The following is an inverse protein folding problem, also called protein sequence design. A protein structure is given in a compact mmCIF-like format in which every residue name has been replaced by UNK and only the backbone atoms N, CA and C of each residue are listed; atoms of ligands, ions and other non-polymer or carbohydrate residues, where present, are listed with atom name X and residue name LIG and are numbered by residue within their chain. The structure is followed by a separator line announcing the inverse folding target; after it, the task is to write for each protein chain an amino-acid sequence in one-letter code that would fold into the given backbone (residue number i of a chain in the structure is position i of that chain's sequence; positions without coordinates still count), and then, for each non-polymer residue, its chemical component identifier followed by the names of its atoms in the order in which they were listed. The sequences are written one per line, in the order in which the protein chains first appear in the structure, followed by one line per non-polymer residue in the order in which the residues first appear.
data_IF_630905162466
#
_entry.id   IF_630905162466
#
_cell.length_a   1.000
_cell.length_b   1.000
_cell.length_c   1.000
_cell.angle_alpha   90.00
_cell.angle_beta   90.00
_cell.angle_gamma   90.00
#
_symmetry.space_group_name_H-M   'P 1'
#
loop_
_entity.id
_entity.type
_entity.pdbx_description
1 polymer ?
#
# COMPACT_ATOMS: atom_id res chain seq x y z
N UNK A 1 9.69 2.92 8.79
CA UNK A 1 8.01 2.59 9.51
C UNK A 1 6.70 3.06 8.22
N UNK A 2 6.80 1.74 6.99
CA UNK A 2 5.80 2.39 5.93
C UNK A 2 4.65 3.52 6.36
N UNK A 3 4.49 3.69 6.00
CA UNK A 3 3.81 5.08 5.39
C UNK A 3 2.69 4.54 4.35
N UNK A 4 1.02 4.68 4.57
CA UNK A 4 0.03 4.48 4.16
C UNK A 4 -0.92 5.73 4.00
N UNK A 5 -0.82 5.80 2.59
CA UNK A 5 -2.06 7.26 2.37
C UNK A 5 -3.36 6.70 1.26
N UNK A 6 -4.08 7.30 0.76
CA UNK A 6 -5.01 7.43 -0.49
C UNK A 6 -4.39 9.07 -1.23
N UNK A 7 -5.16 8.53 -2.33
CA UNK A 7 -4.67 9.87 -3.20
C UNK A 7 -6.44 9.54 -3.85
N UNK A 8 -7.09 10.61 -3.78
CA UNK A 8 -8.86 10.94 -4.55
C UNK A 8 -8.80 12.33 -5.46
N UNK A 9 -9.13 12.40 -6.78
CA UNK A 9 -9.32 13.60 -7.00
C UNK A 9 -7.68 14.65 -7.37
N UNK A 10 -6.88 14.06 -7.03
CA UNK A 10 -5.21 14.63 -7.32
C UNK A 10 -5.21 14.81 -5.86
N UNK A 11 -5.59 15.28 -4.35
CA UNK A 11 -5.55 15.04 -3.18
C UNK A 11 -5.15 14.01 -2.21
N UNK A 12 -4.38 14.10 -1.87
CA UNK A 12 -3.75 12.74 -0.66
C UNK A 12 -4.27 13.04 0.86
N UNK A 13 -4.09 11.93 1.43
CA UNK A 13 -5.48 11.84 2.69
C UNK A 13 -4.78 10.59 3.39
N UNK A 14 -3.99 10.81 4.53
CA UNK A 14 -3.81 10.11 5.51
C UNK A 14 -5.46 9.14 6.36
N UNK A 15 -6.18 10.69 6.28
CA UNK A 15 -7.55 10.21 6.74
C UNK A 15 -8.94 10.84 5.75
N UNK A 16 -9.61 10.13 5.54
CA UNK A 16 -10.79 10.71 4.96
C UNK A 16 -11.88 10.98 6.11
N UNK A 17 -12.29 12.44 6.08
CA UNK A 17 -13.52 12.92 6.53
C UNK A 17 -14.99 12.40 6.61
N UNK A 18 -14.97 11.83 5.00
CA UNK A 18 -16.57 11.14 4.50
C UNK A 18 -16.59 9.92 5.67
N UNK A 19 -17.49 9.68 6.04
CA UNK A 19 -17.62 7.74 6.72
C UNK A 19 -17.40 6.61 5.96
N UNK A 20 -18.06 6.45 4.73
CA UNK A 20 -17.82 5.50 4.10
C UNK A 20 -16.73 5.35 3.29
N UNK A 21 -16.18 6.37 2.89
CA UNK A 21 -14.91 6.42 1.77
C UNK A 21 -13.70 6.21 2.82
N UNK A 22 -13.72 6.74 3.99
CA UNK A 22 -12.88 6.55 5.48
C UNK A 22 -13.09 4.59 5.52
N UNK A 23 -13.74 4.22 5.57
CA UNK A 23 -14.19 2.61 5.83
C UNK A 23 -13.65 1.69 5.06
N UNK A 24 -13.94 1.99 3.41
CA UNK A 24 -13.55 1.55 2.34
C UNK A 24 -12.00 1.76 2.25
N UNK A 25 -11.18 3.12 2.53
CA UNK A 25 -9.77 3.20 3.26
C UNK A 25 -9.22 2.42 4.20
N UNK A 26 -9.60 2.49 5.41
CA UNK A 26 -9.14 1.67 6.63
C UNK A 26 -9.13 -0.04 6.03
N UNK A 27 -10.67 -0.47 5.13
CA UNK A 27 -10.67 -1.67 4.78
C UNK A 27 -8.98 -2.05 4.06
N UNK A 28 -9.05 -1.30 2.92
CA UNK A 28 -8.03 -1.56 1.99
C UNK A 28 -6.62 -1.41 2.75
N UNK A 29 -6.55 -0.83 3.48
CA UNK A 29 -5.10 -0.85 4.24
C UNK A 29 -4.94 -2.01 5.36
N UNK A 30 -6.05 -2.44 5.42
CA UNK A 30 -5.98 -3.61 6.24
C UNK A 30 -5.66 -4.63 5.83
N UNK A 31 -6.32 -4.81 4.52
CA UNK A 31 -6.09 -5.87 3.16
C UNK A 31 -4.44 -5.96 3.17
N UNK A 32 -4.19 -4.57 2.59
CA UNK A 32 -2.66 -4.25 2.14
C UNK A 32 -1.96 -5.06 3.37
N UNK A 33 -1.87 -4.36 4.55
CA UNK A 33 -1.20 -5.09 5.58
C UNK A 33 -1.32 -6.76 5.68
N UNK A 34 -2.18 -7.25 5.75
CA UNK A 34 -2.53 -8.78 5.52
C UNK A 34 -1.90 -9.32 4.83
N UNK A 35 -1.92 -8.77 3.53
CA UNK A 35 -0.98 -9.16 1.90
C UNK A 35 0.37 -9.35 2.10
N UNK A 36 0.85 -7.93 3.17
CA UNK A 36 2.42 -8.15 3.13
C UNK A 36 2.94 -8.55 4.19
N UNK A 37 1.71 -9.02 5.13
CA UNK A 37 2.58 -9.96 6.15
C UNK A 37 3.89 -10.63 6.09
N UNK A 38 3.98 -11.74 5.12
CA UNK A 38 5.26 -12.31 5.01
C UNK A 38 6.53 -11.51 4.62
N UNK A 39 6.11 -10.60 4.33
CA UNK A 39 7.24 -9.31 4.16
C UNK A 39 7.62 -8.29 5.23
N UNK A 40 6.85 -8.60 6.27
CA UNK A 40 6.57 -7.26 7.29
C UNK A 40 7.90 -7.01 7.27
N UNK A 41 8.98 -8.25 7.80
CA UNK A 41 10.77 -7.48 8.90
C UNK A 41 11.21 -6.35 7.53
N UNK A 42 10.88 -6.68 6.10
CA UNK A 42 11.43 -6.14 4.95
C UNK A 42 11.00 -4.07 4.98
N UNK A 43 9.63 -4.78 5.36
CA UNK A 43 8.85 -3.07 5.06
C UNK A 43 9.24 -2.42 6.60
N UNK A 44 10.01 -2.76 7.89
CA UNK A 44 9.85 -2.28 8.88
C UNK A 44 11.56 -1.74 8.49
N UNK A 45 12.21 -2.47 7.65
CA UNK A 45 13.78 -1.19 7.68
C UNK A 45 13.72 -0.44 6.78
N UNK A 46 12.80 -0.35 6.24
CA UNK A 46 12.62 0.25 5.18
C UNK A 46 11.56 1.83 5.64
N UNK A 47 12.40 2.92 5.03
CA UNK A 47 11.38 4.35 4.71
C UNK A 47 10.38 4.68 3.90
N UNK A 48 9.29 3.60 3.09
CA UNK A 48 9.05 4.10 2.26
C UNK A 48 7.52 4.62 2.32
N UNK A 49 6.35 4.59 1.26
CA UNK A 49 5.09 5.18 1.72
C UNK A 49 4.33 4.28 0.06
N UNK A 50 3.33 3.99 0.88
CA UNK A 50 2.45 2.93 -0.08
C UNK A 50 1.27 3.86 -0.06
N UNK A 51 0.98 4.62 -1.29
CA UNK A 51 0.08 5.27 -1.62
C UNK A 51 -0.63 4.69 -2.60
N UNK A 52 -2.16 4.91 -1.73
CA UNK A 52 -3.40 3.99 -2.86
C UNK A 52 -4.55 4.86 -3.67
N UNK A 53 -4.09 5.09 -4.91
CA UNK A 53 -4.91 5.87 -5.84
C UNK A 53 -6.26 5.34 -6.13
N UNK A 54 -7.30 6.13 -6.10
CA UNK A 54 -8.95 5.79 -5.88
C UNK A 54 -9.66 6.31 -7.10
N UNK A 55 -8.81 6.95 -7.65
CA UNK A 55 -9.64 7.64 -8.93
C UNK A 55 -9.87 6.71 -10.08
N UNK A 56 -9.98 7.34 -11.18
CA UNK A 56 -10.14 6.45 -12.67
C UNK A 56 -9.87 5.22 -12.59
N UNK A 57 -8.71 5.91 -12.67
CA UNK A 57 -7.44 4.13 -12.77
C UNK A 57 -6.90 4.01 -11.19
N UNK A 58 -7.62 3.09 -10.43
CA UNK A 58 -6.97 2.27 -9.35
C UNK A 58 -5.89 1.80 -9.51
N UNK A 59 -4.66 2.42 -8.99
CA UNK A 59 -3.41 1.43 -8.59
C UNK A 59 -3.05 1.96 -7.29
N UNK A 60 -1.02 1.44 -7.06
CA UNK A 60 -0.69 1.34 -5.97
C UNK A 60 0.55 1.84 -6.30
N UNK A 61 0.99 3.03 -5.60
CA UNK A 61 2.62 3.33 -5.74
C UNK A 61 3.28 3.44 -4.50
N UNK A 62 4.74 2.88 -4.91
CA UNK A 62 5.21 2.72 -4.11
C UNK A 62 6.97 4.12 -4.28
N UNK A 63 6.52 4.33 -2.93
CA UNK A 63 7.56 6.19 -3.21
C UNK A 63 8.31 5.71 -1.71
N UNK A 64 9.49 5.98 -2.35
CA UNK A 64 10.62 6.17 -1.08
C UNK A 64 11.58 4.35 -0.89
N UNK A 65 11.27 3.39 -1.48
CA UNK A 65 11.36 2.18 -1.37
C UNK A 65 12.49 1.70 -1.78
N UNK A 66 14.07 1.13 -1.47
CA UNK A 66 14.81 0.63 -2.54
C UNK A 66 13.66 -0.44 -3.54
N UNK A 67 15.18 -0.40 -4.61
CA UNK A 67 14.70 -1.10 -5.63
C UNK A 67 14.47 -2.59 -5.02
N UNK A 68 15.18 -3.62 -4.85
CA UNK A 68 14.64 -4.71 -3.86
C UNK A 68 13.13 -4.79 -3.53
N UNK A 69 13.64 -4.18 -2.49
CA UNK A 69 12.36 -4.13 -1.54
C UNK A 69 10.86 -3.62 -2.11
N UNK A 70 11.04 -2.67 -3.25
CA UNK A 70 10.13 -2.37 -4.21
C UNK A 70 9.45 -3.47 -5.05
N UNK A 71 10.47 -4.09 -5.88
CA UNK A 71 10.29 -5.60 -6.43
C UNK A 71 9.90 -6.84 -5.64
N UNK A 72 10.05 -6.94 -4.22
CA UNK A 72 9.53 -7.87 -3.34
C UNK A 72 7.83 -7.74 -2.62
N UNK A 73 7.53 -6.22 -2.60
CA UNK A 73 6.19 -5.62 -2.63
C UNK A 73 5.88 -6.12 -3.65
N UNK A 74 6.02 -5.69 -5.25
CA UNK A 74 5.29 -5.79 -6.31
C UNK A 74 4.66 -7.38 -6.51
N UNK A 75 5.74 -8.65 -6.43
CA UNK A 75 5.35 -9.57 -6.31
C UNK A 75 4.60 -10.70 -5.32
N UNK A 76 4.56 -9.73 -3.81
CA UNK A 76 3.85 -10.36 -2.91
C UNK A 76 2.27 -9.91 -3.29
N UNK A 77 1.85 -8.57 -3.74
CA UNK A 77 0.79 -8.22 -4.34
C UNK A 77 0.34 -9.14 -5.25
N UNK A 78 0.96 -9.63 -6.38
CA UNK A 78 1.06 -10.14 -7.69
C UNK A 78 0.32 -12.06 -6.93
N UNK A 79 0.89 -12.19 -5.93
CA UNK A 79 0.34 -13.86 -5.26
C UNK A 79 1.88 -14.44 -5.78
N UNK A 80 2.98 -13.69 -5.97
CA UNK A 80 4.10 -14.34 -6.89
C UNK A 80 5.05 -15.50 -6.13
N UNK A 81 5.29 -14.98 -5.16
CA UNK A 81 6.00 -15.63 -4.07
C UNK A 81 5.43 -17.07 -3.01
N UNK A 82 4.00 -17.43 -3.73
CA UNK A 82 3.53 -19.06 -3.50
C UNK A 82 4.64 -20.09 -4.34
N UNK A 83 4.89 -19.72 -5.13
CA UNK A 83 4.99 -20.71 -6.04
C UNK A 83 6.67 -21.48 -6.23
N UNK A 84 7.17 -21.98 -4.85
CA UNK A 84 8.38 -22.11 -5.00
C UNK A 84 8.11 -23.28 -3.73
#
# INVERSE_FOLDING_TARGET
MVQVSYSYKNREFIHLEDSIMNQIAESGKRMLFALLEPIHDVLMQENGKIRICLDEHPNIELEGFSAPVKHKIERTLRGEDHDA
#
